data_IF_394667033068
#
_entry.id   IF_394667033068
#
_cell.length_a   1.000
_cell.length_b   1.000
_cell.length_c   1.000
_cell.angle_alpha   90.00
_cell.angle_beta   90.00
_cell.angle_gamma   90.00
#
_symmetry.space_group_name_H-M   'P 1'
#
loop_
_entity.id
_entity.type
_entity.pdbx_description
1 polymer ?
#
# COMPACT_ATOMS: atom_id res chain seq x y z
N UNK A 1 -14.80 -8.53 2.01
CA UNK A 1 -15.02 -8.92 0.84
C UNK A 1 -13.44 -8.88 0.19
N UNK A 2 -13.01 -9.76 -0.55
CA UNK A 2 -11.90 -9.97 -0.81
C UNK A 2 -11.88 -9.73 -2.63
N UNK A 3 -10.76 -9.02 -3.07
CA UNK A 3 -10.63 -8.50 -4.48
C UNK A 3 -9.91 -9.37 -5.11
N UNK A 4 -10.43 -10.28 -6.36
CA UNK A 4 -9.55 -10.85 -6.75
C UNK A 4 -9.23 -10.45 -8.07
N UNK A 5 -7.83 -10.28 -8.35
CA UNK A 5 -6.99 -10.30 -9.41
C UNK A 5 -6.30 -11.41 -10.00
N UNK A 6 -5.39 -11.07 -11.07
CA UNK A 6 -4.66 -12.20 -12.57
C UNK A 6 -3.34 -12.13 -11.93
N UNK A 7 -2.44 -13.10 -12.02
CA UNK A 7 -1.60 -13.05 -11.81
C UNK A 7 -0.85 -14.10 -13.63
N UNK A 8 -0.31 -13.71 -14.33
CA UNK A 8 0.01 -14.92 -15.32
C UNK A 8 -1.29 -15.42 -15.83
N UNK A 9 -2.57 -14.93 -15.75
CA UNK A 9 -3.96 -15.82 -16.27
C UNK A 9 -4.57 -16.58 -15.00
N UNK A 10 -3.67 -16.73 -13.49
CA UNK A 10 -4.03 -17.50 -12.58
C UNK A 10 -4.76 -16.61 -11.66
N UNK A 11 -6.01 -16.97 -11.38
CA UNK A 11 -7.03 -15.95 -10.02
C UNK A 11 -5.81 -15.98 -8.86
N UNK A 12 -5.72 -14.60 -8.13
CA UNK A 12 -5.20 -14.35 -7.09
C UNK A 12 -6.22 -13.65 -5.98
N UNK A 13 -6.92 -13.62 -5.00
CA UNK A 13 -7.32 -13.26 -4.12
C UNK A 13 -6.33 -12.74 -3.38
N UNK A 14 -6.88 -10.91 -3.22
CA UNK A 14 -5.93 -10.03 -2.64
C UNK A 14 -7.01 -9.95 -1.03
N UNK A 15 -6.54 -9.98 -0.15
CA UNK A 15 -7.12 -9.54 1.58
C UNK A 15 -7.35 -8.56 1.74
N UNK A 16 -8.05 -8.34 2.41
CA UNK A 16 -8.41 -6.81 3.08
C UNK A 16 -9.25 -5.87 1.40
N UNK A 17 -9.59 -4.34 2.23
CA UNK A 17 -10.20 -3.89 0.80
C UNK A 17 -9.02 -2.59 0.37
N UNK A 18 -8.90 -2.09 -0.56
CA UNK A 18 -8.01 -1.21 -1.29
C UNK A 18 -9.06 0.42 -0.80
N UNK A 19 -8.28 1.30 0.04
CA UNK A 19 -9.22 2.65 -0.09
C UNK A 19 -9.63 3.58 -0.74
N UNK A 20 -10.79 3.58 -0.85
CA UNK A 20 -11.43 4.25 -1.90
C UNK A 20 -11.47 5.69 -1.68
N UNK A 21 -11.51 6.64 -2.91
CA UNK A 21 -11.81 7.99 -2.67
C UNK A 21 -12.70 8.30 -1.52
N UNK A 22 -11.16 9.67 -1.29
CA UNK A 22 -12.26 10.41 -0.08
C UNK A 22 -12.14 9.62 1.14
N UNK A 23 -11.63 8.48 1.35
CA UNK A 23 -11.22 7.37 2.92
C UNK A 23 -10.04 8.50 3.30
N UNK A 24 -9.90 8.11 4.76
CA UNK A 24 -8.28 9.12 5.16
C UNK A 24 -7.64 7.39 5.30
N UNK A 25 -6.63 7.88 4.95
CA UNK A 25 -5.20 6.91 4.54
C UNK A 25 -5.16 6.31 6.17
N UNK A 26 -4.94 4.61 6.33
CA UNK A 26 -4.47 4.60 7.92
C UNK A 26 -2.85 4.73 8.25
N UNK A 27 -2.24 5.01 9.01
CA UNK A 27 -1.42 5.17 9.30
C UNK A 27 -0.43 3.90 8.66
N UNK A 28 1.05 4.08 8.55
CA UNK A 28 1.85 2.92 8.33
C UNK A 28 3.25 3.40 9.04
N UNK A 29 4.09 1.94 8.95
CA UNK A 29 5.49 2.31 9.09
C UNK A 29 6.12 0.93 8.06
N UNK A 30 7.10 1.77 7.34
CA UNK A 30 7.89 0.42 6.86
C UNK A 30 9.41 0.80 6.84
N UNK A 31 10.31 0.10 6.33
CA UNK A 31 11.54 0.54 6.13
C UNK A 31 12.34 0.90 5.37
N UNK A 32 13.07 1.98 5.70
CA UNK A 32 13.77 2.55 4.27
C UNK A 32 14.81 1.81 3.66
N UNK A 33 15.72 2.13 2.78
CA UNK A 33 17.42 1.77 2.40
C UNK A 33 18.02 1.52 3.62
N UNK A 34 17.82 2.64 4.37
CA UNK A 34 19.28 2.75 5.74
C UNK A 34 18.80 1.78 6.37
N UNK A 35 17.72 1.04 6.79
CA UNK A 35 16.85 0.13 7.98
C UNK A 35 16.22 1.05 9.16
N UNK A 36 16.36 2.44 8.54
CA UNK A 36 15.34 3.19 9.54
C UNK A 36 14.03 2.84 9.30
N UNK A 37 12.89 3.72 10.12
CA UNK A 37 11.45 3.39 10.01
C UNK A 37 10.95 4.85 9.58
N UNK A 38 10.23 4.45 8.24
CA UNK A 38 9.48 5.68 7.88
C UNK A 38 8.07 5.61 7.98
N UNK A 39 7.43 6.47 8.91
CA UNK A 39 5.99 6.66 8.94
C UNK A 39 5.11 7.44 8.09
N UNK A 40 3.97 7.35 7.69
CA UNK A 40 3.33 7.82 6.99
C UNK A 40 3.07 9.76 7.44
N UNK A 41 3.03 10.00 8.45
CA UNK A 41 3.07 11.03 9.65
C UNK A 41 4.52 12.19 9.26
N UNK A 42 5.71 10.89 9.08
CA UNK A 42 6.57 11.99 8.45
C UNK A 42 6.66 12.61 6.94
N UNK A 43 5.42 12.30 6.32
CA UNK A 43 5.10 12.77 4.94
C UNK A 43 4.16 14.11 5.17
N UNK A 44 3.62 14.69 6.38
CA UNK A 44 3.02 15.11 6.83
C UNK A 44 2.68 17.15 6.24
N UNK A 45 1.85 17.50 5.32
CA UNK A 45 1.87 18.55 4.66
C UNK A 45 2.10 18.20 2.92
N UNK A 46 2.30 16.91 3.23
CA UNK A 46 2.91 16.80 1.56
C UNK A 46 1.67 16.20 0.75
N UNK A 47 1.50 15.93 -0.97
CA UNK A 47 0.67 14.47 -1.62
C UNK A 47 1.97 13.69 -1.66
N UNK A 48 1.23 12.60 -1.08
CA UNK A 48 1.61 11.07 -1.57
C UNK A 48 1.39 10.75 -2.31
N UNK A 49 2.43 10.09 -3.13
CA UNK A 49 1.74 8.69 -4.47
C UNK A 49 2.39 7.49 -4.10
N UNK A 50 1.07 6.44 -3.44
CA UNK A 50 1.82 5.20 -3.51
C UNK A 50 1.59 4.01 -4.04
N UNK A 51 3.32 3.46 -5.17
CA UNK A 51 3.35 3.01 -6.07
C UNK A 51 3.69 1.33 -5.03
N UNK A 52 2.97 0.38 -5.24
CA UNK A 52 3.19 -0.50 -4.70
C UNK A 52 2.84 -1.69 -5.67
N UNK A 53 4.16 -2.37 -5.69
CA UNK A 53 4.06 -3.50 -6.51
C UNK A 53 4.99 -4.85 -5.92
N UNK A 54 4.72 -5.89 -6.23
CA UNK A 54 5.30 -7.22 -5.95
C UNK A 54 6.55 -7.26 -6.29
N UNK A 55 7.20 -7.53 -6.00
CA UNK A 55 8.83 -8.15 -5.86
C UNK A 55 8.63 -9.59 -5.92
N UNK A 56 10.26 -10.00 -6.82
CA UNK A 56 10.22 -11.64 -7.02
C UNK A 56 9.73 -12.66 -5.76
#
# INVERSE_FOLDING_TARGET
MSQLVHFQGNPVAVAGSIPQSGSKAQPFTLVAKDLSDVTLAQFAGKRKVLNIFPKH
#
